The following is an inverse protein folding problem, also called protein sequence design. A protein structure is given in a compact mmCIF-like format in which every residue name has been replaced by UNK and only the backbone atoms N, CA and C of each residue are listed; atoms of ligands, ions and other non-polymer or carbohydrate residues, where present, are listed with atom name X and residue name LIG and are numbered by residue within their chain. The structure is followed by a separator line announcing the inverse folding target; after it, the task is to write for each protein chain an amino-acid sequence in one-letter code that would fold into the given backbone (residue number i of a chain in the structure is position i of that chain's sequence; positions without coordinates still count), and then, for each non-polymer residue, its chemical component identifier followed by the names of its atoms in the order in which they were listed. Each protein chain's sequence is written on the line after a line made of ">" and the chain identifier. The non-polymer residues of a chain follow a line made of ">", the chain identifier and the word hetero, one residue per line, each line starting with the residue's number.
data_IF_227955753836
#
_entry.id   IF_227955753836
#
_cell.length_a   1.000
_cell.length_b   1.000
_cell.length_c   1.000
_cell.angle_alpha   90.00
_cell.angle_beta   90.00
_cell.angle_gamma   90.00
#
_symmetry.space_group_name_H-M   'P 1'
#
loop_
_entity.id
_entity.type
_entity.pdbx_description
1 polymer ?
#
# COMPACT_ATOMS: atom_id res chain seq x y z
N UNK A 1 24.23 -31.38 28.42
CA UNK A 1 23.02 -30.80 29.26
C UNK A 1 22.72 -29.55 28.39
N UNK A 2 21.32 -29.92 28.04
CA UNK A 2 20.88 -28.38 27.33
C UNK A 2 20.18 -28.12 28.48
N UNK A 3 20.30 -26.87 28.96
CA UNK A 3 19.50 -26.02 30.02
C UNK A 3 18.15 -25.69 29.39
N UNK A 4 17.39 -25.70 29.71
CA UNK A 4 15.72 -25.71 29.45
C UNK A 4 15.31 -24.31 30.20
N UNK A 5 15.18 -23.19 29.32
CA UNK A 5 14.34 -22.35 29.77
C UNK A 5 12.89 -22.39 30.08
N UNK A 6 12.54 -22.45 31.24
CA UNK A 6 11.24 -22.28 32.12
C UNK A 6 10.66 -21.20 31.88
N UNK A 7 9.69 -20.36 31.37
CA UNK A 7 8.68 -19.20 31.82
C UNK A 7 7.91 -20.06 32.57
N UNK A 8 7.83 -19.40 34.13
CA UNK A 8 6.90 -19.76 35.01
C UNK A 8 5.60 -18.46 35.07
N UNK A 9 4.69 -19.23 34.45
CA UNK A 9 3.48 -17.90 34.55
C UNK A 9 2.19 -19.07 35.06
N UNK A 10 1.28 -18.48 35.66
CA UNK A 10 0.91 -19.36 37.03
C UNK A 10 -0.61 -20.26 36.97
N UNK A 11 -0.03 -20.99 35.08
CA UNK A 11 -1.29 -21.52 35.03
C UNK A 11 -0.71 -22.80 33.95
N UNK A 12 0.25 -23.62 34.53
CA UNK A 12 0.83 -24.66 33.51
C UNK A 12 2.36 -24.56 33.08
N UNK A 13 3.20 -24.81 33.49
CA UNK A 13 4.53 -24.78 32.34
C UNK A 13 4.02 -25.82 31.09
N UNK A 14 4.20 -25.01 30.32
CA UNK A 14 3.41 -25.16 29.12
C UNK A 14 5.15 -25.44 28.08
N UNK A 15 5.48 -26.72 28.37
CA UNK A 15 6.53 -26.79 27.19
C UNK A 15 6.48 -27.08 26.05
N UNK A 16 7.64 -26.33 25.32
CA UNK A 16 7.48 -26.07 23.78
C UNK A 16 7.67 -27.27 23.24
N UNK A 17 6.42 -27.70 22.54
CA UNK A 17 6.40 -28.92 21.28
C UNK A 17 7.64 -29.33 20.53
N UNK A 18 8.24 -29.98 20.04
CA UNK A 18 8.53 -30.36 18.69
C UNK A 18 8.59 -29.73 17.60
N UNK A 19 7.18 -28.92 17.47
CA UNK A 19 6.87 -28.15 16.54
C UNK A 19 6.72 -26.75 16.60
N UNK A 20 6.42 -26.39 18.10
CA UNK A 20 6.74 -25.03 18.72
C UNK A 20 8.49 -24.66 18.40
N UNK A 21 8.99 -25.65 18.61
CA UNK A 21 10.93 -25.61 18.00
C UNK A 21 11.04 -25.62 16.70
N UNK A 22 10.65 -25.78 15.74
CA UNK A 22 10.25 -26.12 14.36
C UNK A 22 9.92 -24.40 13.92
N UNK A 23 8.60 -24.17 14.86
CA UNK A 23 8.33 -22.70 14.52
C UNK A 23 9.68 -21.81 14.65
N UNK A 24 10.10 -21.63 15.85
CA UNK A 24 11.24 -20.67 16.49
C UNK A 24 12.54 -20.77 15.59
N UNK A 25 12.48 -22.10 15.24
CA UNK A 25 13.89 -22.39 14.05
C UNK A 25 13.70 -21.56 12.73
N UNK A 26 12.71 -22.08 12.29
CA UNK A 26 11.85 -20.64 11.35
C UNK A 26 11.88 -19.59 11.04
N UNK A 27 11.67 -19.22 12.55
CA UNK A 27 11.38 -17.56 12.38
C UNK A 27 12.70 -16.72 12.38
N UNK A 28 13.67 -17.59 12.98
CA UNK A 28 15.05 -17.21 13.60
C UNK A 28 15.86 -17.07 11.97
N UNK A 29 15.65 -17.31 10.67
CA UNK A 29 16.12 -17.15 9.46
C UNK A 29 15.83 -15.61 9.08
N UNK A 30 17.07 -15.60 8.37
CA UNK A 30 16.89 -13.92 7.68
C UNK A 30 15.81 -13.85 7.05
N UNK A 31 15.07 -13.10 6.95
CA UNK A 31 14.40 -12.71 6.30
C UNK A 31 12.29 -13.30 6.64
N UNK A 32 12.44 -13.92 7.47
CA UNK A 32 11.03 -14.79 8.26
C UNK A 32 10.20 -13.54 8.77
N UNK A 33 10.73 -12.80 9.41
CA UNK A 33 10.48 -11.61 10.24
C UNK A 33 10.29 -10.50 9.85
N UNK A 34 9.53 -9.66 9.25
CA UNK A 34 9.36 -8.13 9.07
C UNK A 34 8.96 -7.18 10.11
N UNK A 35 9.72 -6.62 10.70
CA UNK A 35 9.16 -5.69 11.75
C UNK A 35 8.68 -4.15 10.96
N UNK A 36 7.55 -3.88 11.47
CA UNK A 36 7.21 -2.72 10.87
C UNK A 36 7.19 -1.59 12.05
N UNK A 37 8.23 -1.53 13.03
CA UNK A 37 8.16 -0.74 14.01
C UNK A 37 7.51 0.71 14.32
N UNK A 38 7.04 1.01 12.72
CA UNK A 38 6.21 2.12 13.48
C UNK A 38 4.85 2.11 13.61
N UNK A 39 4.42 1.04 13.31
CA UNK A 39 2.97 0.49 13.68
C UNK A 39 2.52 -0.81 14.19
N UNK A 40 4.15 -1.13 15.05
CA UNK A 40 3.52 -2.61 15.79
C UNK A 40 3.33 -3.74 15.55
N UNK A 41 3.29 -3.96 14.23
CA UNK A 41 3.47 -4.76 13.27
C UNK A 41 4.85 -6.12 13.15
N UNK A 42 3.79 -7.47 13.22
CA UNK A 42 5.34 -7.94 12.34
C UNK A 42 4.51 -8.90 11.59
N UNK A 43 5.10 -8.87 10.60
CA UNK A 43 4.66 -9.97 9.47
C UNK A 43 5.66 -11.00 9.33
N UNK A 44 5.07 -12.34 9.49
CA UNK A 44 5.92 -13.70 9.57
C UNK A 44 5.69 -14.35 7.83
N UNK A 45 6.97 -14.28 6.93
CA UNK A 45 6.46 -14.97 6.12
C UNK A 45 6.35 -16.49 5.82
N UNK A 46 5.64 -17.06 5.80
CA UNK A 46 5.57 -18.51 5.63
C UNK A 46 6.14 -19.58 4.46
N UNK A 47 7.35 -18.87 3.82
CA UNK A 47 7.71 -19.84 2.96
C UNK A 47 8.72 -20.89 3.13
N UNK A 48 8.99 -20.90 4.93
CA UNK A 48 9.72 -22.49 5.65
C UNK A 48 9.08 -23.55 5.49
N UNK A 49 9.46 -24.58 5.47
CA UNK A 49 8.76 -26.05 5.48
C UNK A 49 7.67 -25.87 6.20
N UNK A 50 7.81 -25.30 7.44
CA UNK A 50 6.24 -25.28 8.84
C UNK A 50 5.15 -25.11 8.28
N UNK A 51 4.28 -26.10 8.15
CA UNK A 51 3.09 -25.66 7.76
C UNK A 51 2.16 -24.31 8.41
N UNK A 52 1.20 -24.33 7.94
CA UNK A 52 0.48 -22.91 8.27
C UNK A 52 -0.30 -23.11 9.64
N UNK A 53 -0.82 -24.26 9.42
CA UNK A 53 -1.55 -24.49 10.85
C UNK A 53 -0.52 -24.70 11.77
N UNK A 54 0.69 -24.82 12.03
CA UNK A 54 1.40 -24.99 12.64
C UNK A 54 2.10 -23.51 13.33
N UNK A 55 2.08 -22.63 12.28
CA UNK A 55 2.59 -21.40 12.84
C UNK A 55 1.36 -20.71 13.35
N UNK A 56 0.53 -21.11 13.22
CA UNK A 56 -0.97 -20.43 13.99
C UNK A 56 -1.59 -21.40 15.34
N UNK A 57 -1.16 -22.24 15.12
CA UNK A 57 -1.25 -22.90 16.81
C UNK A 57 -0.28 -22.33 17.58
N UNK A 58 1.12 -22.05 17.23
CA UNK A 58 2.57 -21.54 17.95
C UNK A 58 2.18 -20.33 18.06
N UNK A 59 1.52 -19.13 17.30
CA UNK A 59 1.55 -18.02 17.44
C UNK A 59 0.17 -17.66 18.71
N UNK A 60 -0.69 -18.81 18.92
CA UNK A 60 -1.41 -18.76 19.45
C UNK A 60 -1.39 -18.76 21.21
N UNK A 61 -0.45 -19.77 21.38
CA UNK A 61 0.35 -20.31 22.52
C UNK A 61 1.20 -18.79 23.00
N UNK A 62 1.78 -18.24 22.26
CA UNK A 62 2.69 -17.12 22.42
C UNK A 62 1.37 -16.15 23.01
N UNK A 63 0.49 -15.96 22.27
CA UNK A 63 -0.86 -14.69 22.55
C UNK A 63 -0.66 -15.00 24.44
N UNK A 64 -0.82 -15.98 24.78
CA UNK A 64 -1.32 -16.57 26.64
C UNK A 64 0.27 -16.54 27.25
N UNK A 65 1.05 -16.34 26.17
CA UNK A 65 2.38 -16.25 26.87
C UNK A 65 3.29 -14.98 27.38
N UNK A 66 3.14 -14.05 26.29
CA UNK A 66 3.79 -12.72 26.28
C UNK A 66 2.27 -11.70 26.25
N UNK A 67 1.05 -11.82 25.74
CA UNK A 67 0.10 -10.88 26.50
C UNK A 67 -0.04 -10.23 24.96
N UNK A 68 0.55 -10.26 23.98
CA UNK A 68 0.49 -9.45 22.62
C UNK A 68 -1.40 -10.30 22.02
N UNK A 69 -1.67 -9.14 21.30
CA UNK A 69 -3.04 -9.40 20.40
C UNK A 69 -2.40 -10.46 18.99
N UNK A 70 -3.06 -11.27 18.83
CA UNK A 70 -3.01 -11.90 17.61
C UNK A 70 -4.19 -12.07 17.21
N UNK A 71 -3.82 -11.66 15.75
CA UNK A 71 -5.31 -11.53 14.50
C UNK A 71 -4.38 -12.45 13.54
N UNK A 72 -4.61 -13.28 13.06
CA UNK A 72 -4.70 -14.08 12.28
C UNK A 72 -6.04 -14.39 11.13
N UNK A 73 -5.38 -13.67 9.81
CA UNK A 73 -6.49 -13.78 8.48
C UNK A 73 -5.96 -14.65 7.80
N UNK A 74 -6.95 -15.31 6.94
CA UNK A 74 -6.41 -16.28 5.88
C UNK A 74 -5.66 -15.11 4.71
N UNK A 75 -4.35 -16.08 4.27
CA UNK A 75 -4.00 -15.63 2.70
C UNK A 75 -5.17 -14.78 2.30
N UNK A 76 -5.58 -13.82 2.26
CA UNK A 76 -6.15 -13.29 1.07
C UNK A 76 -5.47 -13.05 -0.57
N UNK A 77 -5.92 -14.23 -0.97
CA UNK A 77 -5.26 -13.21 -2.82
C UNK A 77 -5.89 -12.24 -3.15
N UNK A 78 -5.49 -11.19 -3.02
CA UNK A 78 -6.24 -10.08 -3.87
C UNK A 78 -5.53 -9.55 -5.29
N UNK A 79 -6.22 -10.53 -5.97
CA UNK A 79 -6.24 -10.35 -7.12
C UNK A 79 -6.50 -9.06 -7.71
N UNK A 80 -5.90 -8.05 -8.53
CA UNK A 80 -6.45 -6.90 -9.11
C UNK A 80 -7.48 -7.54 -10.39
N UNK A 81 -8.52 -7.23 -10.12
CA UNK A 81 -9.49 -7.66 -11.01
C UNK A 81 -8.97 -7.33 -12.24
N UNK A 82 -8.53 -7.94 -13.29
CA UNK A 82 -7.95 -7.52 -14.97
C UNK A 82 -8.82 -6.18 -14.96
N UNK A 83 -8.19 -5.06 -15.22
CA UNK A 83 -8.75 -3.65 -15.79
C UNK A 83 -8.68 -4.51 -17.40
N UNK A 84 -9.90 -4.44 -18.12
CA UNK A 84 -10.30 -5.25 -19.59
C UNK A 84 -10.02 -4.67 -20.20
N UNK A 85 -8.32 -4.44 -20.79
CA UNK A 85 -7.72 -3.70 -21.54
C UNK A 85 -8.18 -1.93 -21.66
N UNK A 86 -7.37 -1.37 -22.04
CA UNK A 86 -7.50 0.25 -22.39
C UNK A 86 -8.88 0.05 -22.56
N UNK A 87 -9.82 0.99 -22.16
CA UNK A 87 -10.97 1.40 -22.37
C UNK A 87 -10.75 2.56 -23.75
N UNK A 88 -11.42 1.87 -24.83
CA UNK A 88 -10.98 2.60 -25.62
C UNK A 88 -11.66 3.98 -25.68
N UNK A 89 -10.82 5.07 -25.54
CA UNK A 89 -11.27 6.32 -25.43
C UNK A 89 -12.49 6.65 -26.40
N UNK A 90 -13.50 5.76 -26.70
CA UNK A 90 -14.63 6.15 -27.48
C UNK A 90 -15.66 7.44 -27.32
N UNK A 91 -15.08 8.67 -26.86
CA UNK A 91 -15.42 9.61 -27.01
C UNK A 91 -15.06 10.81 -27.99
N UNK A 92 -15.46 10.84 -29.09
CA UNK A 92 -14.89 12.12 -29.57
C UNK A 92 -14.91 13.09 -28.91
N UNK A 93 -13.85 13.57 -28.17
CA UNK A 93 -13.74 14.95 -27.57
C UNK A 93 -13.68 16.12 -28.27
N UNK A 94 -14.90 17.14 -28.17
CA UNK A 94 -15.34 18.23 -28.80
C UNK A 94 -14.24 19.14 -28.98
N UNK A 95 -13.16 18.82 -27.83
CA UNK A 95 -12.35 19.94 -27.59
C UNK A 95 -13.03 21.33 -26.73
N UNK A 96 -11.97 21.12 -25.46
CA UNK A 96 -12.55 22.51 -24.50
C UNK A 96 -13.88 22.42 -23.77
N UNK A 97 -14.13 21.98 -22.76
CA UNK A 97 -15.40 22.54 -22.08
C UNK A 97 -15.81 23.30 -21.53
N UNK A 98 -16.28 24.69 -21.93
CA UNK A 98 -17.05 25.28 -21.39
C UNK A 98 -17.59 25.91 -20.33
N UNK A 99 -18.94 24.56 -19.32
CA UNK A 99 -19.09 24.52 -18.12
C UNK A 99 -17.72 24.90 -17.22
N UNK A 100 -16.74 23.75 -17.69
CA UNK A 100 -15.51 23.39 -16.44
C UNK A 100 -14.75 25.05 -17.14
N UNK A 101 -14.94 25.77 -17.90
CA UNK A 101 -14.34 26.88 -18.14
C UNK A 101 -12.72 26.92 -18.62
N UNK A 102 -12.24 25.62 -18.82
CA UNK A 102 -10.88 24.66 -19.62
C UNK A 102 -10.86 25.28 -20.88
N UNK A 103 -9.62 25.25 -21.37
CA UNK A 103 -9.30 24.86 -22.78
C UNK A 103 -8.37 23.62 -23.01
N UNK A 104 -9.16 22.57 -21.99
CA UNK A 104 -8.26 21.52 -22.50
C UNK A 104 -9.16 20.22 -23.01
N UNK A 105 -8.39 19.89 -24.13
CA UNK A 105 -8.76 18.95 -25.64
C UNK A 105 -9.69 17.75 -24.99
N UNK A 106 -9.11 17.27 -24.24
CA UNK A 106 -9.88 16.14 -23.23
C UNK A 106 -11.35 16.77 -22.56
N UNK A 107 -11.40 17.51 -21.74
CA UNK A 107 -12.16 18.16 -20.63
C UNK A 107 -13.69 17.84 -21.13
N UNK A 108 -14.19 17.93 -22.53
CA UNK A 108 -15.52 17.50 -23.32
C UNK A 108 -15.52 16.19 -22.31
N UNK A 109 -14.55 15.31 -22.50
CA UNK A 109 -15.18 14.11 -22.49
C UNK A 109 -14.84 13.60 -20.54
N UNK A 110 -14.49 14.45 -20.02
CA UNK A 110 -14.64 14.54 -18.31
C UNK A 110 -15.85 14.87 -17.80
N UNK A 111 -17.34 14.00 -18.03
CA UNK A 111 -18.17 14.46 -17.65
C UNK A 111 -18.28 14.50 -15.79
N UNK A 112 -17.84 13.66 -15.39
CA UNK A 112 -17.74 13.53 -14.14
C UNK A 112 -17.44 15.21 -13.29
N UNK A 113 -16.09 15.90 -13.72
CA UNK A 113 -16.22 17.30 -13.49
C UNK A 113 -17.01 17.84 -13.34
N UNK A 114 -17.81 17.73 -14.11
CA UNK A 114 -19.45 18.67 -14.48
C UNK A 114 -20.22 17.95 -13.28
N UNK A 115 -20.27 17.27 -12.85
CA UNK A 115 -21.17 16.60 -11.89
C UNK A 115 -20.69 16.94 -10.43
N UNK A 116 -19.41 16.82 -10.53
CA UNK A 116 -18.77 17.61 -9.22
C UNK A 116 -19.13 18.85 -8.99
N UNK A 117 -19.22 19.57 -10.04
CA UNK A 117 -19.63 20.98 -10.44
C UNK A 117 -18.41 21.72 -10.26
N UNK A 118 -17.03 20.98 -10.53
CA UNK A 118 -15.64 21.87 -9.82
C UNK A 118 -15.24 22.67 -11.04
N UNK A 119 -15.76 23.51 -12.30
CA UNK A 119 -16.03 24.80 -12.33
C UNK A 119 -16.06 25.59 -11.72
N UNK A 120 -17.21 25.71 -11.06
CA UNK A 120 -17.93 26.73 -10.29
C UNK A 120 -17.04 26.61 -8.99
N UNK A 121 -16.73 25.54 -8.01
CA UNK A 121 -15.41 25.30 -7.10
C UNK A 121 -14.34 26.52 -7.11
N UNK A 122 -13.67 25.65 -8.30
CA UNK A 122 -12.28 26.49 -9.11
C UNK A 122 -13.02 28.11 -9.16
N UNK A 123 -13.96 28.93 -9.43
CA UNK A 123 -14.47 30.31 -9.53
C UNK A 123 -14.94 30.24 -7.99
N UNK A 124 -15.10 29.79 -7.06
CA UNK A 124 -15.21 30.24 -5.79
C UNK A 124 -14.47 30.32 -4.66
N UNK A 125 -13.42 29.69 -5.29
CA UNK A 125 -12.12 29.77 -5.05
C UNK A 125 -10.92 30.93 -5.01
N UNK A 126 -11.28 31.20 -6.62
CA UNK A 126 -10.45 32.43 -6.83
C UNK A 126 -11.27 33.25 -6.56
N UNK A 127 -12.39 33.57 -6.81
CA UNK A 127 -13.23 35.00 -5.83
C UNK A 127 -12.86 35.10 -4.88
N UNK A 128 -12.74 33.75 -3.46
CA UNK A 128 -12.52 33.97 -2.17
C UNK A 128 -11.59 34.22 -1.69
N UNK A 129 -10.75 34.67 -3.06
CA UNK A 129 -8.80 35.53 -2.47
C UNK A 129 -8.19 34.61 -1.18
N UNK A 130 -8.70 33.56 -0.95
CA UNK A 130 -7.83 32.28 -0.22
C UNK A 130 -6.61 32.08 -0.54
N UNK A 131 -5.77 32.52 0.67
CA UNK A 131 -4.24 31.90 0.07
C UNK A 131 -4.07 30.39 0.03
N UNK A 132 -3.55 29.83 -1.31
CA UNK A 132 -4.02 28.75 -1.68
C UNK A 132 -2.10 27.59 -1.39
N UNK A 133 -2.54 26.61 -0.85
CA UNK A 133 -2.08 25.59 0.11
C UNK A 133 -1.34 24.71 -0.79
N UNK A 134 0.32 24.74 -1.05
CA UNK A 134 0.71 23.49 -2.08
C UNK A 134 0.05 22.27 -1.06
N UNK A 135 -0.36 21.23 -1.64
CA UNK A 135 -0.70 20.08 -0.65
C UNK A 135 0.10 18.71 -1.67
N UNK A 136 1.12 18.33 -0.85
CA UNK A 136 1.08 16.94 -1.03
C UNK A 136 0.53 15.91 -1.33
N UNK A 137 -0.34 15.07 -2.32
CA UNK A 137 -0.97 14.18 -2.18
C UNK A 137 0.14 12.86 -2.62
N UNK A 138 0.39 11.52 -2.08
CA UNK A 138 0.85 10.14 -2.01
C UNK A 138 -0.47 9.31 -2.80
N UNK A 139 0.08 8.99 -3.77
CA UNK A 139 -1.03 7.91 -4.02
C UNK A 139 -0.38 6.61 -4.59
N UNK A 140 -0.50 5.58 -4.20
CA UNK A 140 -0.04 3.94 -4.28
C UNK A 140 -1.02 3.46 -5.02
N UNK A 141 -0.13 3.46 -6.31
CA UNK A 141 -0.57 2.37 -7.25
C UNK A 141 0.02 1.99 -7.96
N UNK A 142 0.24 1.52 -8.94
CA UNK A 142 0.84 0.82 -10.24
C UNK A 142 2.11 1.73 -10.85
N UNK A 143 1.89 2.85 -10.63
CA UNK A 143 2.89 4.12 -11.27
C UNK A 143 2.67 5.39 -11.36
N UNK A 144 3.52 5.79 -12.81
CA UNK A 144 2.64 6.67 -13.11
C UNK A 144 3.88 7.17 -14.45
N UNK A 145 3.16 7.61 -15.47
CA UNK A 145 3.98 7.90 -16.96
C UNK A 145 4.69 8.96 -16.31
N UNK A 146 5.81 9.19 -15.87
CA UNK A 146 6.68 10.18 -15.45
C UNK A 146 6.75 11.56 -16.67
N UNK A 147 6.75 10.58 -18.05
CA UNK A 147 7.11 11.61 -19.41
C UNK A 147 5.82 12.70 -19.34
N UNK A 148 4.49 12.28 -19.04
CA UNK A 148 3.57 12.95 -19.75
C UNK A 148 3.10 14.68 -19.08
N UNK A 149 2.86 14.79 -20.39
CA UNK A 149 3.13 16.41 -20.38
C UNK A 149 2.18 17.21 -19.93
N UNK A 150 0.80 16.90 -19.57
CA UNK A 150 -0.04 17.01 -18.49
C UNK A 150 0.19 16.83 -16.74
N UNK A 151 1.32 15.98 -16.18
CA UNK A 151 1.47 15.45 -15.28
C UNK A 151 2.77 16.20 -14.58
N UNK A 152 3.93 16.19 -15.65
CA UNK A 152 5.01 15.90 -15.16
C UNK A 152 5.38 17.88 -14.31
N UNK A 153 4.49 18.89 -14.66
CA UNK A 153 4.36 20.24 -13.87
C UNK A 153 4.04 19.84 -12.94
N UNK A 154 3.24 18.61 -12.14
CA UNK A 154 2.27 18.40 -11.02
C UNK A 154 3.22 17.60 -10.20
N UNK A 155 4.20 16.54 -10.28
CA UNK A 155 4.78 15.96 -9.38
C UNK A 155 5.77 16.41 -8.28
N UNK A 156 5.15 15.83 -7.45
CA UNK A 156 5.83 16.61 -5.89
C UNK A 156 7.63 15.82 -6.25
N UNK A 157 8.45 16.94 -5.64
CA UNK A 157 9.53 16.32 -5.89
C UNK A 157 10.53 16.09 -4.64
N UNK A 158 11.28 15.22 -4.06
CA UNK A 158 11.83 15.10 -3.53
C UNK A 158 13.19 16.03 -2.91
N UNK A 159 13.19 16.80 -1.81
CA UNK A 159 13.92 17.69 -1.78
C UNK A 159 15.47 17.61 -1.46
N UNK A 160 15.63 15.92 -1.15
CA UNK A 160 16.92 15.48 -0.73
C UNK A 160 17.78 14.66 -2.64
N UNK A 161 16.87 14.41 -3.01
CA UNK A 161 17.33 13.39 -4.48
C UNK A 161 17.00 13.51 -5.47
N UNK A 162 15.80 14.51 -5.38
CA UNK A 162 15.02 14.95 -6.94
C UNK A 162 13.96 13.75 -7.27
N UNK A 163 13.70 13.11 -6.30
CA UNK A 163 12.57 11.72 -6.87
C UNK A 163 11.42 12.06 -6.57
N UNK A 164 10.41 11.74 -7.32
CA UNK A 164 8.93 11.58 -7.55
C UNK A 164 8.04 10.66 -6.27
N UNK A 165 8.60 9.70 -6.25
CA UNK A 165 7.92 8.52 -5.69
C UNK A 165 9.34 7.31 -5.14
N UNK A 166 8.48 6.15 -5.37
CA UNK A 166 9.47 5.16 -5.01
C UNK A 166 8.37 3.87 -5.30
N UNK A 167 9.53 2.76 -5.85
CA UNK A 167 8.62 1.45 -6.47
C UNK A 167 9.49 0.46 -5.16
N UNK A 168 8.35 0.04 -4.95
CA UNK A 168 8.70 -0.83 -3.58
C UNK A 168 8.44 -2.42 -4.83
N UNK A 169 7.62 -2.52 -5.80
CA UNK A 169 8.18 -4.00 -6.55
C UNK A 169 9.63 -4.44 -6.76
N UNK A 170 10.43 -3.12 -7.19
CA UNK A 170 11.98 -3.34 -7.76
C UNK A 170 12.79 -2.72 -7.17
N UNK A 171 12.37 -2.06 -5.80
CA UNK A 171 12.89 -1.35 -4.69
C UNK A 171 13.83 -0.43 -5.57
N UNK A 172 13.04 0.52 -6.45
CA UNK A 172 13.69 1.90 -7.36
C UNK A 172 13.00 3.11 -7.07
N UNK A 173 13.54 3.96 -7.23
CA UNK A 173 13.34 5.46 -7.34
C UNK A 173 12.22 5.22 -8.96
N UNK A 174 12.95 4.48 -9.63
CA UNK A 174 11.96 4.45 -11.04
C UNK A 174 10.39 3.84 -11.06
N UNK A 175 9.22 4.93 -11.14
CA UNK A 175 7.68 4.73 -10.42
C UNK A 175 7.09 4.81 -12.36
N UNK A 176 7.97 4.31 -12.83
CA UNK A 176 7.03 4.22 -14.56
C UNK A 176 5.95 3.28 -14.28
N UNK A 177 4.38 4.22 -14.47
CA UNK A 177 3.89 2.77 -14.49
C UNK A 177 3.97 1.78 -16.04
N UNK A 178 4.15 0.56 -15.74
CA UNK A 178 3.69 -0.34 -16.79
C UNK A 178 2.41 -1.23 -16.75
N UNK A 179 1.31 -0.78 -16.33
CA UNK A 179 0.06 -1.36 -16.20
C UNK A 179 -0.91 -0.42 -17.49
N UNK A 180 -1.08 0.62 -16.52
CA UNK A 180 -1.91 2.15 -17.22
C UNK A 180 -3.30 2.18 -16.44
N UNK A 181 -3.17 1.92 -14.84
CA UNK A 181 -4.33 2.27 -14.29
C UNK A 181 -4.19 3.51 -13.91
#
# INVERSE_FOLDING_TARGET
>A
MISQAAAVSGEGASFLSQDDRECERCFALDGMIYDLKAVGVQIVESTCSVGYEQILNYLRKARAMIGIQFYCEPDSVVTINPINGPIEASETCTGGNPVLGTNDPGSSCQRNLEVINIGQAWRYAREAKRELKDIVLAISDTGVDMTHPDLVGQFWKNPKDGSIGYNFITNSIDVTDDNGH
#
